data_IF_429197895561
#
_entry.id   IF_429197895561
#
_cell.length_a   1.000
_cell.length_b   1.000
_cell.length_c   1.000
_cell.angle_alpha   90.00
_cell.angle_beta   90.00
_cell.angle_gamma   90.00
#
_symmetry.space_group_name_H-M   'P 1'
#
loop_
_entity.id
_entity.type
_entity.pdbx_description
1 polymer ?
#
# COMPACT_ATOMS: atom_id res chain seq x y z
N UNK A 1 -43.55 26.60 26.74
CA UNK A 1 -41.99 27.19 25.94
C UNK A 1 -40.55 26.57 26.64
N UNK A 2 -40.26 25.44 25.94
CA UNK A 2 -38.98 25.13 26.40
C UNK A 2 -37.94 24.47 24.72
N UNK A 3 -37.32 25.33 24.72
CA UNK A 3 -36.03 25.71 23.48
C UNK A 3 -35.63 24.52 23.55
N UNK A 4 -35.51 23.76 22.52
CA UNK A 4 -34.77 22.41 22.33
C UNK A 4 -33.39 22.99 21.70
N UNK A 5 -32.54 23.65 22.20
CA UNK A 5 -31.19 24.40 21.27
C UNK A 5 -30.28 23.79 22.25
N UNK A 6 -30.38 22.84 22.96
CA UNK A 6 -28.99 23.04 24.25
C UNK A 6 -28.91 21.21 23.86
N UNK A 7 -27.86 20.69 22.66
CA UNK A 7 -27.01 19.63 22.67
C UNK A 7 -26.65 19.22 21.68
N UNK A 8 -26.36 19.63 20.32
CA UNK A 8 -25.45 19.18 19.27
C UNK A 8 -24.20 19.29 19.83
N UNK A 9 -23.93 18.57 20.26
CA UNK A 9 -22.23 18.47 20.94
C UNK A 9 -21.66 18.14 19.39
N UNK A 10 -20.88 18.69 19.64
CA UNK A 10 -19.83 19.40 18.22
C UNK A 10 -19.25 17.69 17.50
N UNK A 11 -19.54 17.31 16.85
CA UNK A 11 -18.51 16.41 16.41
C UNK A 11 -17.40 16.70 16.12
N UNK A 12 -16.56 15.66 16.90
CA UNK A 12 -15.00 16.29 16.50
C UNK A 12 -14.70 15.98 15.28
N UNK A 13 -13.59 17.43 14.56
CA UNK A 13 -13.43 17.70 13.60
C UNK A 13 -12.26 16.54 12.91
N UNK A 14 -12.96 15.77 11.90
CA UNK A 14 -11.78 14.67 11.36
C UNK A 14 -10.31 15.26 10.99
N UNK A 15 -9.64 14.16 11.52
CA UNK A 15 -8.04 14.55 11.15
C UNK A 15 -7.49 13.10 10.67
N UNK A 16 -6.49 13.40 9.76
CA UNK A 16 -5.40 12.32 9.31
C UNK A 16 -4.66 11.44 10.32
N UNK A 17 -4.25 12.45 11.18
CA UNK A 17 -3.61 11.71 12.49
C UNK A 17 -3.95 10.62 13.10
N UNK A 18 -5.61 10.87 13.34
CA UNK A 18 -6.23 9.67 14.45
C UNK A 18 -5.75 8.27 13.52
N UNK A 19 -5.99 8.69 12.09
CA UNK A 19 -5.54 7.16 11.51
C UNK A 19 -3.95 6.68 10.57
N UNK A 20 -3.34 7.32 11.56
CA UNK A 20 -1.90 7.38 11.25
C UNK A 20 -1.46 7.27 9.51
N UNK A 21 -2.45 8.22 9.12
CA UNK A 21 -2.20 8.92 7.87
C UNK A 21 -1.02 10.17 7.82
N UNK A 22 -0.54 10.45 7.24
CA UNK A 22 0.54 11.33 6.93
C UNK A 22 -0.16 12.16 5.82
N UNK A 23 -0.11 13.54 6.04
CA UNK A 23 -0.38 14.74 5.64
C UNK A 23 0.38 14.58 4.22
N UNK A 24 1.75 14.44 4.28
CA UNK A 24 2.68 14.32 3.43
C UNK A 24 2.99 13.61 2.66
N UNK A 25 2.68 11.74 3.22
CA UNK A 25 3.35 10.76 2.42
C UNK A 25 1.51 10.12 2.17
N UNK A 26 0.57 10.28 3.36
CA UNK A 26 -0.82 9.97 2.79
C UNK A 26 -0.31 8.53 3.42
N UNK A 27 -0.60 7.26 2.81
CA UNK A 27 -0.53 5.82 3.57
C UNK A 27 0.98 5.30 3.62
N UNK A 28 1.72 6.24 2.77
CA UNK A 28 3.16 5.66 2.78
C UNK A 28 4.10 5.59 3.87
N UNK A 29 4.67 4.87 4.62
CA UNK A 29 5.85 5.20 5.81
C UNK A 29 6.38 6.40 5.21
N UNK A 30 6.47 7.17 6.32
CA UNK A 30 7.28 8.47 6.09
C UNK A 30 8.84 8.12 6.17
N UNK A 31 10.25 8.43 5.68
CA UNK A 31 11.52 7.91 6.18
C UNK A 31 11.62 6.72 6.25
N UNK A 32 11.43 5.16 5.86
CA UNK A 32 11.43 3.77 5.92
C UNK A 32 12.95 3.33 6.43
N UNK A 33 13.40 2.72 7.25
CA UNK A 33 14.46 2.39 7.43
C UNK A 33 14.83 1.36 6.43
N UNK A 34 16.24 1.66 6.21
CA UNK A 34 17.15 0.63 5.18
C UNK A 34 17.70 -0.61 6.04
N UNK A 35 17.97 -0.39 7.00
CA UNK A 35 18.93 -1.61 7.91
C UNK A 35 17.88 -1.50 9.37
N UNK A 36 18.42 -2.81 9.53
CA UNK A 36 17.99 -2.89 11.46
C UNK A 36 18.66 -2.66 12.26
N UNK A 37 19.01 -2.85 13.17
CA UNK A 37 19.74 -2.92 14.86
C UNK A 37 20.78 -4.34 13.95
N UNK A 38 22.17 -4.17 14.41
CA UNK A 38 23.45 -5.41 14.44
C UNK A 38 22.48 -6.56 15.04
N UNK A 39 21.79 -6.57 15.97
CA UNK A 39 20.78 -7.68 16.36
C UNK A 39 20.41 -9.11 15.11
N UNK A 40 19.85 -7.81 14.49
CA UNK A 40 19.43 -8.56 13.41
C UNK A 40 19.85 -8.80 12.04
N UNK A 41 21.10 -8.26 11.83
CA UNK A 41 22.13 -8.72 10.87
C UNK A 41 21.88 -9.73 10.18
N UNK A 42 21.54 -11.38 10.64
CA UNK A 42 21.16 -12.03 10.22
C UNK A 42 20.02 -12.26 9.10
N UNK A 43 19.32 -11.57 9.25
CA UNK A 43 18.11 -10.89 8.66
C UNK A 43 18.05 -10.36 7.29
N UNK A 44 18.86 -9.20 7.60
CA UNK A 44 19.32 -8.27 6.42
C UNK A 44 20.10 -8.87 5.51
N UNK A 45 21.21 -9.73 6.03
CA UNK A 45 22.17 -10.61 5.21
C UNK A 45 21.28 -11.39 4.15
N UNK A 46 20.10 -12.03 4.45
CA UNK A 46 19.16 -13.20 3.73
C UNK A 46 18.63 -12.32 2.45
N UNK A 47 18.49 -11.06 3.51
CA UNK A 47 16.96 -10.32 2.39
C UNK A 47 17.82 -9.70 1.67
N UNK A 48 19.08 -9.03 1.78
CA UNK A 48 19.69 -8.22 0.63
C UNK A 48 20.43 -9.11 -0.59
N UNK A 49 20.66 -10.66 -0.17
CA UNK A 49 20.73 -11.58 -0.95
C UNK A 49 19.39 -12.63 -1.84
N UNK A 50 18.49 -12.10 -1.16
CA UNK A 50 17.23 -13.02 -1.68
C UNK A 50 16.79 -13.01 -2.88
N UNK A 51 16.78 -12.20 -3.99
CA UNK A 51 16.89 -12.72 -5.59
C UNK A 51 17.63 -13.67 -5.92
N UNK A 52 19.02 -13.98 -5.42
CA UNK A 52 20.29 -14.65 -5.97
C UNK A 52 20.12 -16.12 -5.28
N UNK A 53 19.87 -16.16 -3.81
CA UNK A 53 19.29 -17.23 -2.62
C UNK A 53 18.25 -18.14 -3.58
N UNK A 54 17.22 -17.21 -4.16
CA UNK A 54 16.23 -18.08 -4.68
C UNK A 54 16.83 -18.58 -6.02
N UNK A 55 16.77 -17.24 -6.70
CA UNK A 55 17.51 -18.25 -8.25
C UNK A 55 18.52 -19.18 -8.04
N UNK A 56 19.48 -19.79 -7.07
CA UNK A 56 20.24 -20.81 -6.38
C UNK A 56 19.99 -21.68 -5.92
N UNK A 57 18.61 -22.19 -5.70
CA UNK A 57 18.03 -22.19 -4.17
C UNK A 57 18.39 -22.82 -3.41
N UNK A 58 19.32 -21.71 -2.59
CA UNK A 58 19.83 -21.70 -1.65
C UNK A 58 18.96 -21.58 -0.08
N UNK A 59 18.11 -20.26 -0.53
CA UNK A 59 17.28 -19.97 0.52
C UNK A 59 16.70 -20.67 1.16
N UNK A 60 16.02 -21.53 1.38
CA UNK A 60 15.96 -22.58 2.17
C UNK A 60 16.55 -23.13 3.45
N UNK A 61 17.96 -23.39 2.86
CA UNK A 61 19.13 -23.92 3.16
C UNK A 61 19.69 -22.40 4.16
N UNK A 62 19.55 -21.89 3.93
CA UNK A 62 20.36 -20.50 4.50
C UNK A 62 19.13 -20.14 5.39
N UNK A 63 17.78 -20.14 5.22
CA UNK A 63 16.92 -19.66 6.65
C UNK A 63 17.03 -20.61 7.33
N UNK A 64 17.02 -21.93 6.74
CA UNK A 64 17.01 -23.72 8.13
C UNK A 64 18.66 -23.05 9.06
N UNK A 65 18.88 -22.32 8.57
CA UNK A 65 20.60 -22.77 9.53
C UNK A 65 20.45 -21.09 10.20
N UNK A 66 19.64 -19.86 10.17
CA UNK A 66 19.54 -18.60 10.52
C UNK A 66 19.02 -18.84 11.96
N UNK A 67 19.93 -18.04 13.08
CA UNK A 67 19.45 -18.41 14.69
C UNK A 67 17.99 -17.67 14.51
N UNK A 68 17.08 -18.35 15.77
CA UNK A 68 16.05 -17.36 16.00
C UNK A 68 16.27 -15.88 17.00
N UNK A 69 15.91 -14.90 16.45
CA UNK A 69 16.16 -14.16 16.95
C UNK A 69 14.90 -13.10 17.34
N UNK A 70 15.37 -12.52 18.33
CA UNK A 70 14.31 -12.11 19.87
C UNK A 70 13.54 -10.74 18.83
N UNK A 71 12.26 -11.17 18.84
CA UNK A 71 11.61 -9.76 18.45
C UNK A 71 11.71 -8.00 19.52
N UNK A 72 11.99 -8.76 20.82
CA UNK A 72 12.36 -7.66 21.49
C UNK A 72 12.77 -6.85 21.85
N UNK A 73 13.98 -7.16 21.02
CA UNK A 73 15.13 -5.69 20.89
C UNK A 73 14.56 -5.16 19.28
N UNK A 74 13.01 -5.02 18.59
CA UNK A 74 12.71 -4.28 17.57
C UNK A 74 12.40 -2.79 18.63
N UNK A 75 12.85 -1.47 18.27
CA UNK A 75 12.27 -0.66 18.92
C UNK A 75 11.48 0.48 17.65
N UNK A 76 10.55 0.73 18.25
CA UNK A 76 9.57 1.10 17.41
C UNK A 76 8.66 0.92 16.51
N UNK A 77 8.17 1.65 15.84
CA UNK A 77 7.63 1.27 14.82
C UNK A 77 8.19 1.28 13.44
N UNK A 78 9.03 1.37 13.02
CA UNK A 78 10.01 1.73 11.41
C UNK A 78 10.43 0.51 11.78
N UNK A 79 11.55 -0.04 13.24
CA UNK A 79 11.69 -0.94 13.33
C UNK A 79 11.35 -2.28 13.04
N UNK A 80 9.93 -1.81 13.18
CA UNK A 80 9.28 -3.32 13.32
C UNK A 80 8.70 -3.20 12.14
N UNK A 81 7.91 -2.30 11.22
CA UNK A 81 7.55 -2.28 9.67
C UNK A 81 8.42 -2.60 8.64
N UNK A 82 10.64 -2.77 9.12
CA UNK A 82 10.84 -3.27 7.98
C UNK A 82 11.44 -4.40 8.33
N UNK A 83 11.23 -5.08 9.87
CA UNK A 83 11.51 -6.51 10.21
C UNK A 83 10.10 -7.25 9.76
N UNK A 84 9.05 -6.58 9.71
CA UNK A 84 7.76 -7.59 8.74
C UNK A 84 7.67 -7.77 7.22
N UNK A 85 8.62 -6.93 6.60
CA UNK A 85 9.28 -6.41 5.18
C UNK A 85 9.55 -7.75 5.06
N UNK A 86 10.70 -7.59 5.66
CA UNK A 86 12.29 -8.68 5.41
C UNK A 86 11.55 -10.25 6.14
N UNK A 87 10.89 -10.10 6.93
CA UNK A 87 10.81 -11.94 7.34
C UNK A 87 9.31 -12.06 6.15
N UNK A 88 8.92 -11.20 5.61
CA UNK A 88 7.07 -11.31 5.26
C UNK A 88 8.08 -11.94 3.53
N UNK A 89 8.92 -11.68 3.10
CA UNK A 89 9.67 -11.70 1.58
C UNK A 89 10.70 -12.86 1.98
N UNK A 90 11.33 -13.50 3.02
CA UNK A 90 11.95 -14.68 3.28
C UNK A 90 10.65 -15.70 3.22
N UNK A 91 9.68 -15.39 4.22
CA UNK A 91 8.58 -16.30 4.09
C UNK A 91 8.23 -17.08 2.72
N UNK A 92 8.11 -15.49 2.11
CA UNK A 92 7.10 -15.87 0.88
C UNK A 92 8.63 -16.69 -0.13
N UNK A 93 9.62 -16.14 -0.27
CA UNK A 93 10.79 -17.22 -1.00
C UNK A 93 10.92 -18.18 -0.63
N UNK A 94 10.80 -18.61 0.58
CA UNK A 94 11.41 -19.73 1.62
C UNK A 94 9.77 -20.77 0.67
N UNK A 95 8.75 -20.49 0.89
CA UNK A 95 7.66 -21.35 0.44
C UNK A 95 7.45 -21.61 -1.03
N UNK A 96 7.71 -20.98 -2.00
CA UNK A 96 8.02 -20.38 -3.38
C UNK A 96 9.36 -20.43 -4.12
N UNK A 97 10.24 -21.05 -3.33
CA UNK A 97 11.51 -21.06 -4.15
C UNK A 97 11.64 -22.22 -5.32
N UNK A 98 11.13 -23.44 -4.83
CA UNK A 98 10.38 -24.54 -6.25
C UNK A 98 9.28 -24.37 -7.40
N UNK A 99 8.76 -23.43 -7.18
CA UNK A 99 7.69 -23.04 -7.85
C UNK A 99 6.47 -23.42 -7.08
N UNK A 100 5.12 -23.25 -7.82
CA UNK A 100 3.89 -23.44 -7.27
C UNK A 100 3.84 -24.83 -7.01
N UNK A 101 4.43 -25.88 -7.58
CA UNK A 101 3.61 -26.85 -7.84
C UNK A 101 4.20 -27.97 -6.92
N UNK A 102 5.33 -27.42 -5.99
CA UNK A 102 6.17 -27.87 -4.66
C UNK A 102 6.55 -26.82 -3.43
N UNK A 103 5.37 -26.32 -3.33
CA UNK A 103 4.95 -25.32 -2.23
C UNK A 103 5.71 -25.83 -0.98
N UNK A 104 6.66 -25.16 -0.25
CA UNK A 104 6.78 -25.41 1.13
C UNK A 104 5.79 -25.73 2.14
N UNK A 105 5.26 -26.10 2.82
CA UNK A 105 3.79 -26.49 3.58
C UNK A 105 4.31 -25.76 5.37
N UNK A 106 5.91 -25.90 5.78
CA UNK A 106 6.05 -25.51 6.95
C UNK A 106 7.50 -24.65 7.07
N UNK A 107 7.10 -23.30 7.66
CA UNK A 107 8.14 -22.85 7.91
C UNK A 107 8.87 -22.96 9.35
N UNK A 108 10.25 -22.68 9.08
CA UNK A 108 11.07 -23.15 10.15
C UNK A 108 10.89 -22.00 11.00
N UNK A 109 10.70 -22.57 12.72
CA UNK A 109 10.44 -22.00 13.97
C UNK A 109 11.52 -20.41 14.10
N UNK A 110 12.68 -20.59 13.35
CA UNK A 110 13.65 -19.26 13.52
C UNK A 110 13.12 -18.62 12.46
N UNK A 111 12.07 -18.38 11.17
CA UNK A 111 11.57 -17.71 10.70
C UNK A 111 9.77 -17.26 10.73
N UNK A 112 9.60 -18.63 11.31
CA UNK A 112 7.78 -18.25 11.70
C UNK A 112 7.27 -17.94 12.96
N UNK A 113 8.32 -18.09 13.98
CA UNK A 113 7.80 -17.28 15.41
C UNK A 113 7.93 -15.59 15.43
N UNK A 114 9.24 -15.19 14.98
CA UNK A 114 9.44 -13.83 15.05
C UNK A 114 8.27 -13.01 13.61
N UNK A 115 8.54 -13.77 12.31
CA UNK A 115 7.19 -13.49 11.59
C UNK A 115 5.97 -12.98 12.71
N UNK A 116 5.45 -14.22 13.06
CA UNK A 116 3.53 -14.20 14.06
C UNK A 116 4.06 -12.96 14.96
N UNK A 117 4.97 -13.01 15.83
CA UNK A 117 5.28 -11.97 17.09
C UNK A 117 5.55 -10.41 16.26
N UNK A 118 5.84 -10.08 14.99
CA UNK A 118 6.08 -9.00 14.61
C UNK A 118 4.75 -8.46 13.88
N UNK A 119 4.03 -9.76 13.21
CA UNK A 119 2.98 -8.76 12.91
C UNK A 119 1.57 -9.45 13.79
N UNK A 120 1.59 -9.55 14.89
CA UNK A 120 1.08 -9.34 16.11
C UNK A 120 1.24 -8.26 16.73
N UNK A 121 2.20 -7.20 16.77
CA UNK A 121 2.80 -6.71 17.57
C UNK A 121 2.23 -5.44 16.51
N UNK A 122 2.14 -5.72 15.07
CA UNK A 122 1.46 -4.04 14.16
C UNK A 122 0.32 -4.12 13.70
N UNK A 123 -0.52 -5.73 14.25
CA UNK A 123 -1.73 -5.54 13.88
C UNK A 123 -1.81 -6.29 12.22
N UNK A 124 -1.27 -6.90 11.84
CA UNK A 124 -0.81 -7.35 10.47
C UNK A 124 -0.89 -9.18 10.28
N UNK A 125 -1.30 -9.82 9.12
CA UNK A 125 -0.83 -10.95 8.99
C UNK A 125 0.58 -11.34 8.58
N UNK A 126 0.53 -12.95 9.07
CA UNK A 126 2.19 -12.95 9.11
C UNK A 126 2.13 -13.93 7.40
N UNK A 127 1.69 -12.32 6.56
CA UNK A 127 2.47 -12.90 5.19
C UNK A 127 2.33 -11.54 4.65
N UNK A 128 2.89 -11.86 3.76
CA UNK A 128 3.87 -10.35 2.76
C UNK A 128 2.09 -9.51 1.98
N UNK A 129 2.35 -8.24 2.69
CA UNK A 129 0.95 -7.46 2.35
C UNK A 129 1.94 -6.05 1.53
N UNK A 130 0.52 -6.00 0.89
CA UNK A 130 0.61 -4.44 0.37
C UNK A 130 1.43 -3.11 1.43
N UNK A 131 1.32 -3.35 2.27
CA UNK A 131 1.85 -2.48 3.43
C UNK A 131 3.32 -2.30 3.83
N UNK A 132 3.90 -3.73 3.55
CA UNK A 132 5.20 -3.94 3.52
C UNK A 132 6.21 -3.85 1.91
N UNK A 133 5.32 -4.62 1.08
CA UNK A 133 5.90 -4.53 -0.19
C UNK A 133 5.86 -2.92 -0.97
N UNK A 134 4.73 -2.19 -0.64
CA UNK A 134 4.79 -0.90 -1.38
C UNK A 134 4.77 -0.14 0.02
N UNK A 135 3.85 0.41 0.59
CA UNK A 135 4.29 1.43 1.28
C UNK A 135 5.63 1.33 2.48
N UNK A 136 6.38 0.20 2.74
CA UNK A 136 7.16 0.01 3.30
C UNK A 136 8.94 0.48 2.44
N UNK A 137 8.62 -0.34 1.67
CA UNK A 137 9.48 -1.33 0.68
C UNK A 137 9.88 0.16 -0.13
N UNK A 138 10.29 1.20 -0.15
CA UNK A 138 11.19 2.21 -0.88
C UNK A 138 11.95 3.51 0.05
N UNK A 139 12.89 3.72 -0.57
CA UNK A 139 13.94 5.36 -0.02
C UNK A 139 14.12 6.10 -1.56
N UNK A 140 14.69 7.19 -0.91
CA UNK A 140 15.15 8.30 -1.92
C UNK A 140 16.22 7.83 -2.09
N UNK A 141 17.13 8.32 -3.23
CA UNK A 141 18.34 8.13 -3.27
C UNK A 141 18.80 9.65 -3.17
N UNK A 142 18.59 10.78 -3.28
CA UNK A 142 18.94 11.90 -2.72
C UNK A 142 17.58 12.40 -2.11
N UNK A 143 17.58 12.55 -0.66
CA UNK A 143 16.25 12.75 0.13
C UNK A 143 16.03 14.75 -0.25
N UNK A 144 16.71 15.27 -0.90
CA UNK A 144 16.78 16.52 -1.72
C UNK A 144 16.11 16.79 -2.47
N UNK A 145 15.99 16.04 -3.42
CA UNK A 145 15.34 15.88 -4.47
C UNK A 145 13.76 15.20 -4.04
N UNK A 146 12.86 15.46 -5.22
CA UNK A 146 11.45 14.94 -5.35
C UNK A 146 11.15 14.07 -5.42
N UNK A 147 10.02 13.24 -4.89
CA UNK A 147 9.89 11.58 -5.16
C UNK A 147 9.17 11.03 -6.48
N UNK A 148 10.35 11.04 -7.90
CA UNK A 148 10.02 10.66 -8.99
C UNK A 148 11.05 9.13 -8.82
N UNK A 149 10.08 8.68 -10.01
CA UNK A 149 10.53 7.30 -9.91
C UNK A 149 12.62 7.19 -10.54
N UNK A 150 13.08 7.98 -11.02
CA UNK A 150 14.43 8.17 -11.04
C UNK A 150 15.40 8.60 -10.11
N UNK A 151 14.69 9.05 -8.47
CA UNK A 151 15.20 9.67 -7.79
C UNK A 151 14.72 8.20 -6.37
N UNK A 152 13.82 7.36 -6.61
CA UNK A 152 13.59 6.17 -5.67
C UNK A 152 14.10 4.82 -5.76
N UNK A 153 14.33 3.74 -4.79
CA UNK A 153 14.69 2.73 -4.52
C UNK A 153 14.06 1.82 -3.81
N UNK A 154 14.19 0.72 -3.95
CA UNK A 154 13.62 -0.23 -3.14
C UNK A 154 14.91 -0.79 -2.21
N UNK A 155 13.99 -1.12 -0.81
CA UNK A 155 14.75 -2.05 0.14
C UNK A 155 15.22 -2.84 0.14
N UNK A 156 14.13 -3.82 -0.27
CA UNK A 156 14.45 -5.05 -0.36
C UNK A 156 14.02 -5.64 -1.35
N UNK A 157 14.86 -6.17 -2.61
CA UNK A 157 14.84 -6.83 -3.63
C UNK A 157 14.17 -7.90 -3.58
N UNK A 158 13.64 -8.15 -4.88
CA UNK A 158 12.60 -9.69 -5.29
C UNK A 158 13.05 -10.08 -6.65
N UNK A 159 13.49 -11.32 -6.68
CA UNK A 159 12.85 -11.73 -8.12
C UNK A 159 12.10 -11.21 -9.14
N UNK A 160 12.61 -10.84 -10.48
CA UNK A 160 11.92 -9.60 -11.17
C UNK A 160 12.57 -8.78 -11.76
N UNK A 161 13.37 -8.24 -11.61
CA UNK A 161 14.35 -7.37 -11.86
C UNK A 161 13.27 -6.22 -12.38
N UNK A 162 14.02 -5.08 -12.77
CA UNK A 162 13.95 -3.87 -12.89
C UNK A 162 12.15 -3.85 -13.57
N UNK A 163 11.27 -4.82 -13.81
CA UNK A 163 10.10 -4.88 -13.95
C UNK A 163 9.15 -4.77 -12.75
N UNK A 164 10.18 -5.71 -12.12
CA UNK A 164 9.45 -5.35 -10.02
C UNK A 164 9.70 -4.07 -9.67
N UNK A 165 10.58 -3.56 -9.52
CA UNK A 165 10.65 -2.98 -9.28
C UNK A 165 10.03 -1.52 -9.37
N UNK A 166 10.22 -1.97 -10.99
CA UNK A 166 9.48 -0.26 -11.39
C UNK A 166 8.20 -0.41 -10.86
N UNK A 167 7.29 -1.90 -11.32
CA UNK A 167 5.90 -1.41 -10.77
C UNK A 167 5.89 -1.11 -9.06
N UNK A 168 6.87 -1.68 -7.84
CA UNK A 168 6.84 -1.21 -6.65
C UNK A 168 6.76 0.46 -6.59
N UNK A 169 7.88 1.20 -7.57
CA UNK A 169 7.64 2.21 -7.76
C UNK A 169 7.06 3.03 -8.08
N UNK A 170 6.31 2.80 -9.07
CA UNK A 170 5.20 3.41 -9.48
C UNK A 170 4.10 3.13 -8.60
N UNK A 171 3.74 2.23 -8.00
CA UNK A 171 2.46 2.04 -6.86
C UNK A 171 2.96 2.80 -6.05
N UNK A 172 4.06 3.18 -5.41
CA UNK A 172 4.67 4.51 -4.59
C UNK A 172 4.50 5.74 -4.81
N UNK A 173 4.86 6.33 -5.98
CA UNK A 173 4.43 7.32 -6.35
C UNK A 173 2.52 7.62 -6.80
N UNK A 174 1.88 6.33 -6.70
CA UNK A 174 0.47 6.26 -7.45
C UNK A 174 -0.21 6.73 -5.73
N UNK A 175 0.34 6.30 -4.44
CA UNK A 175 -0.10 5.85 -3.46
C UNK A 175 0.40 7.90 -2.47
N UNK A 176 1.51 7.96 -3.18
CA UNK A 176 2.13 9.66 -3.13
C UNK A 176 1.11 10.74 -3.79
N UNK A 177 0.60 10.58 -5.00
CA UNK A 177 -0.30 11.61 -5.74
C UNK A 177 -1.46 11.36 -4.99
N UNK A 178 -1.79 10.43 -4.47
CA UNK A 178 -3.64 10.34 -3.68
C UNK A 178 -3.58 11.04 -2.63
N UNK A 179 -2.50 11.73 -1.90
CA UNK A 179 -2.14 12.49 -0.61
C UNK A 179 -2.99 13.89 -0.70
N UNK A 180 -3.81 14.51 -2.09
CA UNK A 180 -4.49 15.36 -2.03
C UNK A 180 -5.40 15.40 -1.72
N UNK A 181 -5.61 14.29 -2.89
CA UNK A 181 -7.28 13.59 -2.57
C UNK A 181 -7.75 13.11 -1.12
N UNK A 182 -7.02 12.35 -0.77
CA UNK A 182 -6.76 11.81 0.94
C UNK A 182 -7.33 13.35 1.86
N UNK A 183 -6.45 14.28 1.59
CA UNK A 183 -6.80 15.84 2.35
C UNK A 183 -8.07 16.01 1.76
N UNK A 184 -8.58 15.98 0.72
CA UNK A 184 -9.90 16.54 0.52
C UNK A 184 -11.07 15.91 0.67
N UNK A 185 -10.75 14.55 0.66
CA UNK A 185 -11.98 13.88 1.64
C UNK A 185 -11.80 13.74 3.14
N UNK A 186 -10.73 14.06 4.13
CA UNK A 186 -11.19 15.18 5.16
C UNK A 186 -11.90 16.14 5.24
N UNK A 187 -11.35 16.91 4.16
CA UNK A 187 -12.30 18.23 4.13
C UNK A 187 -13.77 18.12 3.50
N UNK A 188 -14.26 17.15 2.96
CA UNK A 188 -15.22 17.28 2.65
C UNK A 188 -16.36 16.22 3.64
N UNK A 189 -15.95 15.54 4.26
CA UNK A 189 -16.40 15.53 5.51
C UNK A 189 -16.60 16.28 6.58
N UNK A 190 -15.36 17.20 6.70
CA UNK A 190 -15.80 18.32 7.78
C UNK A 190 -16.51 19.21 7.10
N UNK A 191 -16.89 19.67 5.97
CA UNK A 191 -17.86 20.90 5.40
C UNK A 191 -18.88 20.60 5.39
N UNK A 192 -19.50 18.72 5.55
CA UNK A 192 -20.85 18.39 5.96
C UNK A 192 -21.27 18.69 6.68
N UNK A 193 -20.30 18.30 8.23
CA UNK A 193 -20.60 18.53 9.60
C UNK A 193 -20.54 19.87 9.88
N UNK A 194 -20.18 20.81 9.07
CA UNK A 194 -20.42 22.43 9.25
C UNK A 194 -21.05 22.58 8.11
N UNK A 195 -21.66 22.19 7.72
CA UNK A 195 -22.97 22.58 6.50
C UNK A 195 -22.25 23.54 5.72
N UNK A 196 -21.17 23.27 5.24
CA UNK A 196 -20.18 24.41 4.32
C UNK A 196 -20.32 23.67 2.93
N UNK A 197 -21.33 24.54 2.04
CA UNK A 197 -21.43 24.13 0.91
C UNK A 197 -20.67 24.64 0.16
N UNK A 198 -19.83 25.64 -0.02
CA UNK A 198 -18.40 25.95 -0.44
C UNK A 198 -17.42 25.10 -0.13
N UNK A 199 -16.78 25.24 0.94
CA UNK A 199 -15.57 23.82 1.22
C UNK A 199 -15.98 22.63 0.99
N UNK A 200 -17.43 22.37 0.57
CA UNK A 200 -17.41 20.69 -0.30
C UNK A 200 -17.70 21.02 -1.11
N UNK A 201 -18.01 21.93 -1.90
CA UNK A 201 -17.66 21.88 -3.23
C UNK A 201 -16.10 21.91 -4.01
N UNK A 202 -15.12 22.56 -3.07
CA UNK A 202 -13.88 22.84 -3.12
C UNK A 202 -12.97 21.85 -2.46
N UNK A 203 -13.43 20.65 -1.93
CA UNK A 203 -13.14 19.62 -1.96
C UNK A 203 -13.13 18.93 -2.73
N UNK A 204 -14.76 18.06 -3.39
CA UNK A 204 -14.63 17.71 -4.39
C UNK A 204 -14.17 17.99 -5.39
N UNK A 205 -13.61 19.28 -6.26
CA UNK A 205 -13.00 19.74 -6.83
C UNK A 205 -11.44 19.33 -6.60
N UNK A 206 -10.87 19.76 -5.44
CA UNK A 206 -9.38 19.02 -5.23
C UNK A 206 -9.61 17.26 -5.71
N UNK A 207 -10.96 16.72 -5.25
CA UNK A 207 -10.38 15.38 -5.57
C UNK A 207 -10.63 14.63 -6.58
N UNK A 208 -11.70 15.18 -7.62
CA UNK A 208 -11.00 15.12 -9.00
C UNK A 208 -9.77 15.51 -9.47
N UNK A 209 -9.03 16.26 -9.22
CA UNK A 209 -7.84 16.52 -9.71
C UNK A 209 -6.90 15.34 -9.01
N UNK A 210 -6.81 15.04 -7.88
CA UNK A 210 -5.98 14.18 -7.10
C UNK A 210 -6.41 12.78 -8.01
N UNK A 211 -7.79 12.52 -8.27
CA UNK A 211 -7.89 11.68 -9.15
C UNK A 211 -7.09 11.33 -10.62
N UNK A 212 -7.33 12.21 -11.44
CA UNK A 212 -6.53 12.38 -12.03
C UNK A 212 -5.31 12.32 -12.52
N UNK A 213 -4.62 13.01 -11.39
CA UNK A 213 -3.48 13.17 -11.18
C UNK A 213 -2.76 11.15 -10.88
N UNK A 214 -3.49 10.79 -10.13
CA UNK A 214 -3.23 9.20 -9.96
C UNK A 214 -3.79 8.32 -11.31
N UNK A 215 -4.29 8.92 -11.92
CA UNK A 215 -4.73 8.22 -13.36
C UNK A 215 -3.26 8.25 -14.04
N UNK A 216 -2.55 9.59 -14.24
CA UNK A 216 -1.49 9.89 -14.98
C UNK A 216 -0.53 9.08 -14.06
N UNK A 217 -0.29 9.08 -13.22
CA UNK A 217 0.64 8.33 -12.64
C UNK A 217 0.93 6.88 -12.90
N UNK A 218 -0.04 6.53 -12.62
CA UNK A 218 -0.38 4.88 -12.91
C UNK A 218 -0.17 4.74 -14.48
N UNK A 219 -0.50 5.47 -15.57
CA UNK A 219 0.31 5.50 -16.57
C UNK A 219 1.71 5.42 -17.20
N UNK A 220 2.17 5.60 -15.68
CA UNK A 220 3.54 5.13 -16.12
C UNK A 220 4.08 4.33 -15.97
N UNK A 221 3.04 2.57 -15.26
CA UNK A 221 2.99 1.42 -15.02
C UNK A 221 3.68 1.24 -17.20
N UNK A 222 2.50 1.52 -17.91
CA UNK A 222 2.96 0.82 -19.52
C UNK A 222 4.16 1.52 -19.72
N UNK A 223 4.84 2.65 -19.71
CA UNK A 223 6.49 2.58 -20.17
C UNK A 223 7.55 1.53 -19.72
N UNK A 224 7.00 1.03 -18.74
CA UNK A 224 7.61 0.21 -18.14
C UNK A 224 8.19 -1.05 -18.71
N UNK A 225 6.73 -1.39 -18.97
CA UNK A 225 6.46 -3.26 -20.14
C UNK A 225 7.36 -2.42 -21.67
N UNK A 226 7.88 -1.48 -22.12
CA UNK A 226 8.24 -1.41 -23.21
C UNK A 226 9.84 -1.88 -22.90
N UNK A 227 10.22 -2.07 -22.00
CA UNK A 227 11.82 -2.47 -21.32
C UNK A 227 12.06 -4.00 -21.46
N UNK A 228 10.96 -4.46 -21.49
CA UNK A 228 11.26 -5.91 -22.09
C UNK A 228 11.36 -6.01 -23.26
N UNK A 229 11.36 -5.37 -24.36
CA UNK A 229 11.88 -5.60 -25.91
C UNK A 229 13.66 -5.75 -25.74
N UNK A 230 14.12 -5.35 -24.55
CA UNK A 230 15.54 -5.25 -24.89
C UNK A 230 16.44 -6.04 -24.03
N UNK A 231 15.60 -7.33 -23.36
CA UNK A 231 16.81 -8.25 -22.69
C UNK A 231 16.51 -9.46 -23.03
N UNK A 232 17.75 -10.56 -23.49
CA UNK A 232 17.66 -11.04 -24.25
C UNK A 232 16.92 -12.55 -23.35
N UNK A 233 16.78 -13.55 -24.09
CA UNK A 233 15.95 -14.70 -23.21
C UNK A 233 16.59 -15.60 -22.32
N UNK A 234 16.58 -14.94 -21.32
CA UNK A 234 17.01 -15.78 -20.11
C UNK A 234 16.32 -16.80 -19.45
N UNK A 235 16.68 -17.87 -19.42
CA UNK A 235 15.50 -18.79 -19.36
C UNK A 235 15.21 -18.50 -17.27
N UNK A 236 15.04 -17.60 -16.75
CA UNK A 236 15.25 -17.57 -15.58
C UNK A 236 13.67 -17.22 -15.39
N UNK A 237 13.26 -16.79 -15.68
CA UNK A 237 11.68 -16.34 -15.69
C UNK A 237 10.56 -17.56 -15.26
N UNK A 238 11.31 -18.61 -15.25
CA UNK A 238 10.53 -19.62 -14.86
C UNK A 238 10.00 -20.31 -13.53
N UNK A 239 10.64 -19.48 -12.37
CA UNK A 239 11.07 -20.20 -10.99
C UNK A 239 10.16 -18.67 -10.35
N UNK A 240 9.47 -18.76 -9.41
CA UNK A 240 8.34 -17.65 -9.23
C UNK A 240 7.79 -16.92 -10.31
N UNK A 241 6.99 -17.41 -11.56
CA UNK A 241 6.42 -16.71 -12.18
C UNK A 241 5.12 -16.33 -11.89
N UNK A 242 4.53 -17.42 -10.74
CA UNK A 242 3.67 -17.58 -10.49
C UNK A 242 2.71 -17.21 -8.81
N UNK A 243 3.65 -17.22 -8.03
CA UNK A 243 3.88 -16.53 -6.76
C UNK A 243 3.52 -15.37 -6.95
N UNK A 244 4.50 -14.61 -7.67
CA UNK A 244 4.65 -13.33 -8.39
C UNK A 244 3.54 -12.81 -9.22
N UNK A 245 3.15 -13.76 -9.88
CA UNK A 245 1.80 -13.62 -11.27
C UNK A 245 0.49 -13.65 -9.94
N UNK A 246 0.73 -14.27 -8.52
CA UNK A 246 -0.35 -13.94 -7.74
C UNK A 246 -0.77 -12.82 -7.36
N UNK A 247 0.97 -12.04 -6.89
CA UNK A 247 0.93 -11.05 -6.73
C UNK A 247 0.40 -10.08 -7.77
N UNK A 248 1.29 -10.21 -8.50
CA UNK A 248 0.89 -9.63 -10.03
C UNK A 248 -0.22 -9.95 -10.85
N UNK A 249 -1.17 -10.60 -10.24
CA UNK A 249 -2.24 -10.73 -11.37
C UNK A 249 -3.63 -10.45 -10.63
N UNK A 250 -2.98 -10.39 -9.17
CA UNK A 250 -3.61 -9.53 -7.98
C UNK A 250 -3.42 -8.26 -8.13
N UNK A 251 -2.26 -7.68 -8.86
CA UNK A 251 -2.02 -6.48 -8.71
C UNK A 251 -2.16 -6.12 -10.30
N UNK A 252 -1.77 -6.54 -11.59
CA UNK A 252 -2.28 -5.96 -12.77
C UNK A 252 -3.88 -5.87 -13.65
N UNK A 253 -3.89 -7.14 -12.64
CA UNK A 253 -5.91 -7.66 -13.28
C UNK A 253 -6.67 -7.31 -12.11
N UNK A 254 -6.21 -6.59 -10.65
CA UNK A 254 -6.98 -6.69 -9.82
C UNK A 254 -6.79 -5.47 -8.59
N UNK A 255 -5.29 -5.10 -8.88
CA UNK A 255 -5.21 -3.84 -8.35
C UNK A 255 -5.47 -2.66 -8.85
N UNK A 256 -5.44 -2.10 -10.21
CA UNK A 256 -6.71 -1.23 -11.03
C UNK A 256 -7.64 -1.63 -10.34
N UNK A 257 -8.60 -2.43 -10.08
CA UNK A 257 -9.62 -3.21 -9.30
C UNK A 257 -9.67 -3.08 -7.65
N UNK A 258 -8.44 -3.05 -7.20
CA UNK A 258 -8.51 -3.09 -5.59
C UNK A 258 -7.71 -2.28 -4.71
N UNK A 259 -6.94 -1.13 -5.68
CA UNK A 259 -6.24 0.11 -4.93
C UNK A 259 -7.06 0.88 -5.10
N UNK A 260 -7.53 1.29 -6.65
CA UNK A 260 -8.78 2.04 -6.99
C UNK A 260 -10.30 1.29 -6.38
N UNK A 261 -10.50 0.44 -6.63
CA UNK A 261 -11.75 -0.59 -5.95
C UNK A 261 -11.77 -0.87 -4.89
N UNK A 262 -10.72 -0.95 -3.82
CA UNK A 262 -11.30 -0.44 -2.17
C UNK A 262 -10.84 0.85 -1.56
N UNK A 263 -10.22 1.80 -2.44
CA UNK A 263 -10.66 2.93 -2.37
C UNK A 263 -11.70 2.89 -2.69
N UNK A 264 -12.28 2.97 -3.86
CA UNK A 264 -13.57 3.30 -4.37
C UNK A 264 -14.89 2.29 -3.65
N UNK A 265 -14.56 1.05 -3.41
CA UNK A 265 -15.53 0.61 -2.63
C UNK A 265 -15.70 0.62 -1.03
N UNK A 266 -14.58 1.31 -0.42
CA UNK A 266 -14.85 1.53 1.25
C UNK A 266 -14.96 3.11 0.39
N UNK A 267 -14.74 3.95 0.04
CA UNK A 267 -15.36 5.39 0.03
C UNK A 267 -16.90 5.34 -0.80
N UNK A 268 -17.13 4.83 -1.65
CA UNK A 268 -18.64 4.65 -2.03
C UNK A 268 -19.47 3.97 -0.92
N UNK A 269 -19.00 2.87 -0.28
CA UNK A 269 -19.78 2.07 0.64
C UNK A 269 -20.02 3.66 1.61
N UNK A 270 -18.45 4.25 2.45
CA UNK A 270 -19.06 5.13 3.29
C UNK A 270 -19.93 6.44 2.52
N UNK A 271 -19.57 6.40 1.23
CA UNK A 271 -20.16 7.90 0.71
C UNK A 271 -21.78 7.32 0.54
N UNK A 272 -22.55 6.49 0.57
CA UNK A 272 -23.36 6.10 0.52
C UNK A 272 -24.35 5.84 1.72
N UNK A 273 -23.40 5.07 2.40
CA UNK A 273 -23.40 5.11 4.45
C UNK A 273 -23.83 6.46 4.59
N UNK A 274 -23.38 7.78 4.31
CA UNK A 274 -23.62 8.77 4.68
C UNK A 274 -24.78 9.67 4.09
N UNK A 275 -25.10 8.64 2.72
CA UNK A 275 -26.22 9.35 1.77
C UNK A 275 -27.24 8.71 2.70
N UNK A 276 -27.89 7.49 3.16
CA UNK A 276 -28.46 6.79 4.28
C UNK A 276 -28.45 8.09 5.19
N UNK A 277 -27.71 8.23 5.90
CA UNK A 277 -27.41 8.60 7.28
C UNK A 277 -28.12 10.22 7.10
N UNK A 278 -27.95 10.86 5.82
CA UNK A 278 -28.85 12.19 5.64
C UNK A 278 -30.11 12.05 4.91
N UNK A 279 -30.27 11.42 4.03
CA UNK A 279 -31.97 10.96 3.99
C UNK A 279 -32.94 10.65 4.73
N UNK A 280 -32.22 9.99 6.28
CA UNK A 280 -33.12 9.89 7.12
C UNK A 280 -33.81 11.33 8.19
N UNK A 281 -32.69 12.41 7.49
CA UNK A 281 -32.97 13.57 8.92
C UNK A 281 -33.15 14.89 8.24
N UNK A 282 -33.73 15.16 6.62
CA UNK A 282 -34.16 15.54 5.68
C UNK A 282 -33.12 16.77 5.41
N UNK A 283 -33.31 18.12 4.86
CA UNK A 283 -33.93 17.94 3.63
C UNK A 283 -33.79 17.70 2.19
N UNK A 284 -33.74 17.32 0.86
CA UNK A 284 -33.85 17.30 -0.15
C UNK A 284 -33.10 17.93 -1.30
N UNK A 285 -32.10 18.89 -0.61
CA UNK A 285 -31.26 20.13 -1.17
C UNK A 285 -29.83 19.34 -1.49
N UNK A 286 -29.12 18.34 -0.68
CA UNK A 286 -28.36 17.98 -0.72
C UNK A 286 -28.04 16.69 -1.50
N UNK A 287 -28.89 16.09 -1.94
CA UNK A 287 -29.12 15.00 -2.41
C UNK A 287 -28.25 14.44 -3.89
N UNK A 288 -28.84 16.31 -4.74
CA UNK A 288 -28.22 15.71 -6.28
C UNK A 288 -26.55 16.02 -6.30
N UNK A 289 -26.09 17.05 -5.21
CA UNK A 289 -24.46 16.74 -4.86
C UNK A 289 -23.90 15.59 -4.64
N UNK A 290 -24.35 14.81 -3.56
CA UNK A 290 -24.35 13.69 -3.23
C UNK A 290 -24.56 12.53 -4.57
N UNK A 291 -25.78 12.65 -4.89
CA UNK A 291 -26.20 11.35 -5.99
C UNK A 291 -24.91 11.48 -7.33
N UNK A 292 -24.53 13.07 -7.75
CA UNK A 292 -23.52 13.61 -8.85
C UNK A 292 -22.30 12.94 -8.12
N UNK A 293 -21.64 12.52 -7.02
CA UNK A 293 -20.47 12.47 -6.66
C UNK A 293 -20.15 10.85 -6.38
N UNK A 294 -21.71 10.42 -6.24
CA UNK A 294 -21.94 8.97 -6.36
C UNK A 294 -21.69 8.20 -7.65
N UNK A 295 -22.39 9.09 -8.69
CA UNK A 295 -22.74 8.74 -10.16
C UNK A 295 -21.72 9.48 -11.25
N UNK A 296 -21.19 10.31 -10.78
CA UNK A 296 -19.42 10.60 -11.17
C UNK A 296 -18.43 10.16 -11.11
N UNK A 297 -18.27 9.01 -9.54
CA UNK A 297 -16.83 7.99 -9.22
C UNK A 297 -17.52 6.95 -9.94
N UNK A 298 -19.13 5.94 -9.67
CA UNK A 298 -19.44 4.87 -10.28
C UNK A 298 -19.36 5.20 -11.67
N UNK A 299 -19.29 6.06 -12.38
CA UNK A 299 -19.30 6.16 -14.30
C UNK A 299 -18.30 6.40 -14.61
N UNK A 300 -16.91 6.08 -13.69
CA UNK A 300 -15.59 6.06 -13.91
C UNK A 300 -15.82 4.50 -14.65
N UNK A 301 -16.08 4.05 -15.47
CA UNK A 301 -15.78 2.61 -16.33
C UNK A 301 -14.53 2.13 -16.03
N UNK A 302 -14.04 0.95 -15.74
CA UNK A 302 -12.91 0.26 -15.95
C UNK A 302 -12.53 -0.23 -17.19
N UNK A 303 -14.26 -0.14 -18.54
CA UNK A 303 -13.83 -0.35 -20.10
C UNK A 303 -13.20 0.73 -20.61
N UNK A 304 -13.24 1.97 -20.15
CA UNK A 304 -12.55 2.76 -21.44
C UNK A 304 -10.89 2.94 -21.11
N UNK A 305 -10.69 1.83 -20.43
CA UNK A 305 -8.85 2.03 -20.35
C UNK A 305 -8.18 0.71 -21.15
#
# INVERSE_FOLDING_TARGET
MENPSQNLKTAPVLSLRRFHISEDYGFLLPNPLKELPDHFRPWMEIANELPHLIESHQLQARVNKMPLLNCRFLRGYREQRLAHLVLSVMAMGYVWQRGENQPEEVLPRNLAIPLVEVSRSLGLPPILVHSDLVLTNWTPRNPERPLEIGNLDIIVSFPGGESLRGFILVTVLVEKAAVPGIKALVQAVNAILQRSQNSLLQALQRLKLSIQDITRTLGQMHGMQLLKSRIPNSTTLKTMPTALHCLLQVSTGRLQDLCVGRLKYEFISSLEKLKDKLLSKKPRKFLPCISFCIDTISSFSLTDW
#
